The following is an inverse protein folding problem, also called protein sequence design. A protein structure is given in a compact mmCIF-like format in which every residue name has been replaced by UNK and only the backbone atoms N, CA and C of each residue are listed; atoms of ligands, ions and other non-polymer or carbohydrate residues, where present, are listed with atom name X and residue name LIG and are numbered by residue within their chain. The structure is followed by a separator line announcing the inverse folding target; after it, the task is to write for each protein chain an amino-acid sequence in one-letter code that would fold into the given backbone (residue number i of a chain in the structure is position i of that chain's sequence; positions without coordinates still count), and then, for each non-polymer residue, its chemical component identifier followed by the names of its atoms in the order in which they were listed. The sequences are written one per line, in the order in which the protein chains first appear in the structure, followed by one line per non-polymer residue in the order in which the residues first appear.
data_IF_158676008180
#
_entry.id   IF_158676008180
#
_cell.length_a   1.000
_cell.length_b   1.000
_cell.length_c   1.000
_cell.angle_alpha   90.00
_cell.angle_beta   90.00
_cell.angle_gamma   90.00
#
_symmetry.space_group_name_H-M   'P 1'
#
loop_
_entity.id
_entity.type
_entity.pdbx_description
1 polymer ?
#
# COMPACT_ATOMS: atom_id res chain seq x y z
N UNK A 1 -6.33 -2.26 16.85
CA UNK A 1 -6.79 -2.29 15.67
C UNK A 1 -5.58 -3.13 14.99
N UNK A 2 -5.59 -3.92 14.12
CA UNK A 2 -4.21 -4.40 13.20
C UNK A 2 -4.79 -3.42 11.86
N UNK A 3 -3.47 -2.90 11.20
CA UNK A 3 -3.79 -2.08 9.90
C UNK A 3 -2.78 -2.69 9.25
N UNK A 4 -2.78 -2.85 7.93
CA UNK A 4 -1.87 -2.87 6.76
C UNK A 4 -1.75 -1.62 5.97
N UNK A 5 -0.37 -1.48 6.13
CA UNK A 5 0.19 -0.05 5.16
C UNK A 5 1.15 -0.48 4.10
N UNK A 6 1.01 -0.13 2.52
CA UNK A 6 1.56 -0.03 1.62
C UNK A 6 2.15 1.03 1.00
N UNK A 7 3.59 1.31 0.99
CA UNK A 7 3.89 2.55 0.12
C UNK A 7 4.26 1.89 -0.65
N UNK A 8 3.11 2.46 -2.14
CA UNK A 8 3.79 2.29 -3.75
C UNK A 8 5.24 3.11 -4.08
N UNK A 9 6.11 2.79 -4.22
CA UNK A 9 7.19 3.19 -4.67
C UNK A 9 7.74 2.65 -6.36
N UNK A 10 8.29 3.42 -6.77
CA UNK A 10 8.89 3.38 -8.44
C UNK A 10 9.89 2.66 -8.25
N UNK A 11 10.74 2.05 -6.87
CA UNK A 11 11.60 1.02 -7.15
C UNK A 11 11.81 0.25 -6.22
N UNK A 12 10.97 0.31 -4.93
CA UNK A 12 10.13 -0.84 -3.90
C UNK A 12 8.88 0.11 -3.70
N UNK A 13 8.29 -1.31 -3.17
CA UNK A 13 7.06 -1.22 -2.27
C UNK A 13 7.23 -1.40 -0.84
N UNK A 14 6.70 -0.55 0.58
CA UNK A 14 7.13 -0.99 1.78
C UNK A 14 5.82 -1.71 2.33
N UNK A 15 5.95 -2.55 2.86
CA UNK A 15 5.04 -2.83 3.45
C UNK A 15 5.36 -2.83 5.04
N UNK A 16 3.83 -2.71 5.60
CA UNK A 16 3.92 -2.85 7.18
C UNK A 16 2.76 -3.51 7.87
N UNK A 17 2.34 -4.06 8.92
CA UNK A 17 1.64 -4.27 9.60
C UNK A 17 1.80 -3.69 10.85
N UNK A 18 0.55 -3.01 11.16
CA UNK A 18 0.43 -2.04 12.96
C UNK A 18 -0.04 -2.13 13.36
N UNK A 19 0.02 -2.05 14.77
CA UNK A 19 -0.95 -2.69 15.87
C UNK A 19 -0.99 -1.25 16.21
N UNK A 20 -2.40 -0.40 16.46
CA UNK A 20 -2.98 0.77 16.95
C UNK A 20 -3.71 0.52 18.23
N UNK A 21 -2.93 0.73 19.04
CA UNK A 21 -3.49 0.98 21.09
C UNK A 21 -5.25 1.33 20.76
N UNK A 22 -5.14 2.61 20.36
CA UNK A 22 -6.33 3.30 20.05
C UNK A 22 -7.09 3.86 19.03
N UNK A 23 -8.03 3.70 18.12
CA UNK A 23 -8.25 4.29 17.13
C UNK A 23 -8.07 5.48 16.21
N UNK A 24 -7.78 6.43 17.86
CA UNK A 24 -8.07 7.79 17.79
C UNK A 24 -7.07 8.75 18.40
N UNK A 25 -6.17 8.41 18.80
CA UNK A 25 -5.20 9.06 19.00
C UNK A 25 -4.03 9.75 18.52
N UNK A 26 -4.13 10.43 17.32
CA UNK A 26 -3.28 10.94 16.15
C UNK A 26 -1.34 10.95 16.68
N UNK A 27 -1.23 11.29 18.35
CA UNK A 27 -0.14 11.72 18.46
C UNK A 27 0.90 10.96 18.69
N UNK A 28 0.06 8.99 18.92
CA UNK A 28 0.85 7.84 19.19
C UNK A 28 0.88 7.16 17.72
N UNK A 29 2.65 6.96 17.42
CA UNK A 29 2.81 5.98 16.94
C UNK A 29 2.35 4.55 16.98
N UNK A 30 1.93 4.31 16.17
CA UNK A 30 1.50 2.66 16.08
C UNK A 30 2.72 1.90 16.06
N UNK A 31 2.41 0.11 16.70
CA UNK A 31 3.69 -0.69 17.05
C UNK A 31 3.78 -1.22 15.90
N UNK A 32 4.74 -0.84 15.01
CA UNK A 32 5.09 -2.08 13.48
C UNK A 32 5.28 -3.67 14.38
N UNK A 33 4.27 -4.35 13.77
CA UNK A 33 4.22 -5.54 13.94
C UNK A 33 4.83 -6.54 12.96
N UNK A 34 5.28 -6.02 11.56
CA UNK A 34 5.97 -6.98 10.48
C UNK A 34 6.23 -5.62 9.57
N UNK A 35 7.15 -5.81 8.97
CA UNK A 35 7.88 -4.65 7.87
C UNK A 35 8.43 -5.50 6.52
N UNK A 36 8.46 -5.04 5.22
CA UNK A 36 9.04 -5.47 4.45
C UNK A 36 9.19 -4.94 3.17
N UNK A 37 10.51 -5.03 2.28
CA UNK A 37 10.59 -4.06 1.17
C UNK A 37 10.64 -5.08 -0.05
N UNK A 38 9.88 -5.01 -0.86
CA UNK A 38 9.66 -5.51 -1.77
C UNK A 38 10.15 -5.00 -3.03
N UNK A 39 11.24 -5.22 -4.17
CA UNK A 39 11.13 -4.76 -5.19
C UNK A 39 10.58 -4.47 -6.05
N UNK A 40 10.59 -3.04 -6.51
CA UNK A 40 9.46 -3.09 -7.64
C UNK A 40 9.69 -3.46 -8.81
N UNK A 41 9.08 -4.31 -9.55
CA UNK A 41 9.12 -5.08 -11.05
C UNK A 41 8.09 -4.29 -11.67
N UNK A 42 7.21 -5.63 -12.64
CA UNK A 42 6.38 -5.67 -13.39
C UNK A 42 5.35 -5.93 -12.25
N UNK A 43 3.67 -4.93 -12.68
CA UNK A 43 2.87 -5.05 -11.79
C UNK A 43 2.15 -6.39 -10.72
N UNK A 44 1.73 -7.19 -11.62
CA UNK A 44 1.51 -9.02 -11.29
C UNK A 44 2.28 -9.34 -10.36
N UNK A 45 3.80 -9.35 -10.53
CA UNK A 45 4.45 -10.34 -8.89
C UNK A 45 4.71 -9.12 -8.13
N UNK A 46 4.79 -7.86 -8.09
CA UNK A 46 4.60 -6.42 -7.50
C UNK A 46 3.91 -6.85 -6.53
N UNK A 47 2.71 -6.74 -7.10
CA UNK A 47 1.33 -6.94 -6.07
C UNK A 47 0.83 -8.14 -5.60
N UNK A 48 1.14 -9.52 -6.46
CA UNK A 48 1.27 -11.10 -6.08
C UNK A 48 2.26 -10.97 -4.60
N UNK A 49 3.54 -10.16 -4.39
CA UNK A 49 4.37 -10.21 -3.20
C UNK A 49 3.82 -9.33 -2.09
N UNK A 50 2.95 -8.14 -2.65
CA UNK A 50 2.02 -7.46 -1.42
C UNK A 50 0.99 -8.49 -0.98
N UNK A 51 0.37 -8.90 -1.58
CA UNK A 51 -0.55 -9.79 -1.01
C UNK A 51 -0.11 -11.33 -0.10
N UNK A 52 0.96 -11.85 -1.11
CA UNK A 52 1.46 -12.80 -0.26
C UNK A 52 2.31 -11.81 1.41
N UNK A 53 2.57 -11.02 1.77
CA UNK A 53 3.12 -10.51 2.60
C UNK A 53 1.97 -10.29 3.80
N UNK A 54 0.82 -9.80 3.48
CA UNK A 54 -0.28 -9.67 3.98
C UNK A 54 -1.52 -10.92 4.41
N UNK A 55 -0.97 -12.03 4.37
CA UNK A 55 -2.18 -13.37 3.67
C UNK A 55 -2.21 -13.58 5.30
N UNK A 56 -1.46 -14.02 6.08
CA UNK A 56 -1.49 -14.37 7.66
C UNK A 56 -1.39 -13.23 8.27
N UNK A 57 -2.08 -11.70 8.19
CA UNK A 57 -1.83 -10.64 9.12
C UNK A 57 -2.79 -10.57 9.65
N UNK A 58 -4.13 -10.91 9.94
CA UNK A 58 -5.40 -10.28 10.33
C UNK A 58 -5.98 -9.10 10.12
N UNK A 59 -5.19 -8.31 8.99
CA UNK A 59 -5.56 -7.21 9.17
C UNK A 59 -6.63 -6.45 8.95
N UNK A 60 -7.48 -5.25 9.48
CA UNK A 60 -8.66 -5.02 9.91
C UNK A 60 -8.87 -4.08 8.57
N UNK A 61 -7.93 -3.35 7.98
CA UNK A 61 -8.24 -2.54 6.81
C UNK A 61 -6.36 -2.19 6.31
N UNK A 62 -6.91 -1.36 5.70
CA UNK A 62 -5.13 -1.44 4.62
C UNK A 62 -5.04 -0.02 4.04
N UNK A 63 -3.85 1.10 4.14
CA UNK A 63 -3.93 2.06 3.81
C UNK A 63 -2.75 1.76 2.27
N UNK A 64 -3.01 2.62 1.34
CA UNK A 64 -2.34 2.67 0.21
C UNK A 64 -2.14 4.19 -0.14
N UNK A 65 -0.16 3.72 -0.18
CA UNK A 65 -0.15 5.33 -1.04
C UNK A 65 1.27 4.98 -1.99
N UNK A 66 0.35 5.55 -2.86
CA UNK A 66 1.17 4.90 -4.31
C UNK A 66 1.84 6.37 -5.09
N UNK A 67 2.93 5.99 -5.80
CA UNK A 67 3.55 6.68 -7.08
C UNK A 67 2.25 7.07 -7.62
N UNK A 68 2.48 8.35 -7.98
CA UNK A 68 1.67 8.96 -8.76
C UNK A 68 1.89 9.39 -10.14
N UNK A 69 0.69 9.84 -11.20
CA UNK A 69 -0.85 10.10 -10.64
C UNK A 69 -1.55 9.29 -10.41
N UNK A 70 -2.11 9.49 -9.59
CA UNK A 70 -3.32 8.40 -9.15
C UNK A 70 -4.45 9.26 -8.60
N UNK A 71 -5.53 8.52 -9.65
CA UNK A 71 -7.21 9.44 -9.28
C UNK A 71 -7.28 9.33 -8.06
N UNK A 72 -7.31 9.81 -7.15
CA UNK A 72 -7.92 10.39 -5.70
C UNK A 72 -9.09 10.69 -5.45
N UNK A 73 -9.76 11.28 -6.51
CA UNK A 73 -10.97 11.94 -6.75
C UNK A 73 -12.27 10.15 -6.43
N UNK A 74 -13.09 10.29 -5.30
CA UNK A 74 -13.47 8.99 -5.03
C UNK A 74 -15.24 8.93 -5.68
N UNK A 75 -15.51 10.42 -6.41
CA UNK A 75 -16.38 10.37 -7.42
C UNK A 75 -15.94 9.64 -8.68
N UNK A 76 -15.04 9.87 -9.32
CA UNK A 76 -14.41 9.18 -10.04
C UNK A 76 -14.88 7.76 -10.47
N UNK A 77 -14.95 7.37 -12.04
CA UNK A 77 -15.02 5.99 -12.69
C UNK A 77 -13.78 5.29 -12.07
N UNK A 78 -12.73 6.36 -12.33
CA UNK A 78 -11.08 5.80 -12.39
C UNK A 78 -10.89 5.91 -10.93
N UNK A 79 -11.25 6.15 -9.74
CA UNK A 79 -10.96 6.09 -8.43
C UNK A 79 -9.72 5.10 -8.28
N UNK A 80 -8.48 5.34 -7.62
CA UNK A 80 -7.50 4.25 -7.14
C UNK A 80 -6.75 3.78 -8.90
N UNK A 81 -7.09 4.70 -9.65
CA UNK A 81 -6.08 3.78 -10.91
C UNK A 81 -5.21 4.82 -11.00
N UNK A 82 -3.70 4.52 -11.41
CA UNK A 82 -2.33 4.60 -12.02
C UNK A 82 -2.68 5.37 -13.12
N UNK A 83 -2.41 6.32 -12.98
CA UNK A 83 -2.85 7.29 -14.22
C UNK A 83 -1.27 7.18 -15.32
N UNK A 84 -1.25 8.03 -16.33
CA UNK A 84 0.09 7.88 -17.30
C UNK A 84 0.80 8.23 -16.39
N UNK A 85 1.51 7.28 -16.37
CA UNK A 85 3.24 7.20 -15.54
C UNK A 85 4.36 6.99 -16.73
N UNK A 86 5.53 7.26 -16.41
CA UNK A 86 6.88 6.80 -17.17
C UNK A 86 7.06 5.35 -16.65
N UNK A 87 6.47 4.82 -15.92
CA UNK A 87 6.67 3.11 -15.11
C UNK A 87 6.19 2.43 -16.21
N UNK A 88 7.03 1.79 -16.95
CA UNK A 88 6.86 0.60 -18.10
C UNK A 88 5.69 -0.76 -17.52
N UNK A 89 4.82 -0.85 -17.71
CA UNK A 89 3.89 -1.89 -17.35
C UNK A 89 2.55 -1.46 -16.24
N UNK A 90 2.91 -0.36 -15.83
CA UNK A 90 2.52 0.38 -14.96
C UNK A 90 1.65 1.32 -15.04
N UNK A 91 1.61 1.94 -16.53
CA UNK A 91 0.62 2.55 -17.42
C UNK A 91 -0.11 2.14 -18.23
N UNK A 92 -1.52 2.02 -18.26
CA UNK A 92 -2.28 1.72 -19.51
C UNK A 92 -1.75 2.64 -20.67
#
# INVERSE_FOLDING_TARGET
MIVGAIEGGGTKFVCAVLQFDHPNIPEKTPRILRIERIPTTDPEPTLDAVVRFFKDSEIECVGLGMFGPIECRIESPLWGYLLKTPKPGWSD
#
